data_IF_988766185443
#
_entry.id   IF_988766185443
#
_cell.length_a   1.000
_cell.length_b   1.000
_cell.length_c   1.000
_cell.angle_alpha   90.00
_cell.angle_beta   90.00
_cell.angle_gamma   90.00
#
_symmetry.space_group_name_H-M   'P 1'
#
loop_
_entity.id
_entity.type
_entity.pdbx_description
1 polymer ?
#
# COMPACT_ATOMS: atom_id res chain seq x y z
N UNK A 1 -7.34 4.60 -2.16
CA UNK A 1 -5.97 4.05 -2.43
C UNK A 1 -4.91 4.54 -2.89
N UNK A 2 -5.67 6.24 -3.52
CA UNK A 2 -4.60 7.39 -3.67
C UNK A 2 -4.93 8.06 -2.65
N UNK A 3 -5.56 8.22 -1.69
CA UNK A 3 -5.58 9.12 0.05
C UNK A 3 -4.63 8.00 0.64
N UNK A 4 -4.30 6.75 0.77
CA UNK A 4 -3.27 6.07 1.83
C UNK A 4 -1.94 6.62 0.99
N UNK A 5 -2.16 6.48 0.01
CA UNK A 5 -0.39 6.79 -0.44
C UNK A 5 -0.11 8.31 -0.74
N UNK A 6 -1.29 9.09 -0.05
CA UNK A 6 -0.73 10.86 0.11
C UNK A 6 -0.59 10.79 1.44
N UNK A 7 -1.47 9.80 2.15
CA UNK A 7 -1.58 9.93 3.81
C UNK A 7 -0.02 9.68 4.28
N UNK A 8 0.76 8.42 3.53
CA UNK A 8 2.33 8.33 3.41
C UNK A 8 2.58 9.16 3.57
N UNK A 9 2.60 10.15 2.04
CA UNK A 9 3.93 11.09 1.71
C UNK A 9 3.63 12.58 2.60
N UNK A 10 2.61 12.41 3.46
CA UNK A 10 2.62 13.41 4.68
C UNK A 10 2.94 13.26 5.85
N UNK A 11 3.02 11.87 5.90
CA UNK A 11 3.67 10.99 7.20
C UNK A 11 2.20 11.72 8.16
N UNK A 12 1.02 11.28 7.97
CA UNK A 12 0.39 11.61 8.67
C UNK A 12 -0.26 9.74 8.77
N UNK A 13 0.47 9.71 9.78
CA UNK A 13 0.44 7.97 10.57
C UNK A 13 -1.18 7.39 10.57
N UNK A 14 -1.59 8.28 11.26
CA UNK A 14 -3.20 8.33 11.84
C UNK A 14 -3.88 8.12 10.45
N UNK A 15 -4.13 8.56 9.61
CA UNK A 15 -4.76 8.87 8.76
C UNK A 15 -4.52 7.61 7.68
N UNK A 16 -3.15 6.95 7.64
CA UNK A 16 -2.42 5.67 6.79
C UNK A 16 -3.14 4.81 7.18
N UNK A 17 -3.21 4.74 9.02
CA UNK A 17 -3.74 3.47 9.67
C UNK A 17 -5.35 3.39 9.28
N UNK A 18 -5.94 4.05 9.08
CA UNK A 18 -7.35 4.51 9.18
C UNK A 18 -8.00 3.70 8.20
N UNK A 19 -7.34 3.54 6.71
CA UNK A 19 -7.49 2.76 5.93
C UNK A 19 -7.24 1.44 5.94
N UNK A 20 -6.60 1.01 7.12
CA UNK A 20 -5.99 -0.21 7.18
C UNK A 20 -7.15 -1.25 7.36
N UNK A 21 -7.72 -2.77 7.46
CA UNK A 21 -8.57 -2.63 7.72
C UNK A 21 -8.32 -3.43 9.24
N UNK A 22 -9.80 -4.25 9.85
CA UNK A 22 -9.85 -4.46 11.70
C UNK A 22 -8.35 -5.11 11.67
N UNK A 23 -8.22 -6.30 11.14
CA UNK A 23 -7.60 -7.33 11.46
C UNK A 23 -5.91 -6.87 11.34
N UNK A 24 -5.24 -5.87 10.34
CA UNK A 24 -4.19 -4.57 10.07
C UNK A 24 -4.34 -4.18 12.06
N UNK A 25 -5.12 -3.06 11.92
CA UNK A 25 -5.05 -2.27 13.41
C UNK A 25 -4.72 -2.99 14.27
N UNK A 26 -5.92 -4.63 14.43
CA UNK A 26 -5.44 -5.53 15.58
C UNK A 26 -3.35 -6.02 15.29
N UNK A 27 -2.85 -6.04 14.62
CA UNK A 27 -1.69 -6.51 14.60
C UNK A 27 -0.73 -5.92 15.50
N UNK A 28 -0.74 -4.49 14.57
CA UNK A 28 0.21 -3.62 14.91
C UNK A 28 -0.41 -2.53 15.96
N UNK A 29 -1.60 -3.23 16.04
CA UNK A 29 -1.95 -1.81 17.54
C UNK A 29 -2.42 -0.51 17.05
N UNK A 30 -0.99 0.24 17.11
CA UNK A 30 -1.33 2.06 17.04
C UNK A 30 -0.60 2.31 15.65
N UNK A 31 -0.48 3.42 15.27
CA UNK A 31 -0.31 4.32 14.00
C UNK A 31 1.16 4.31 13.72
N UNK A 32 1.86 4.07 15.02
CA UNK A 32 3.40 4.41 15.13
C UNK A 32 4.36 3.46 14.60
N UNK A 33 3.47 2.68 15.15
CA UNK A 33 3.96 0.58 14.79
C UNK A 33 4.00 0.53 13.87
N UNK A 34 2.53 0.70 13.04
CA UNK A 34 2.40 0.76 11.69
C UNK A 34 2.83 1.49 11.07
N UNK A 35 3.50 2.49 11.13
CA UNK A 35 4.28 3.43 9.48
C UNK A 35 5.56 2.89 9.92
N UNK A 36 5.75 2.58 10.87
CA UNK A 36 7.56 2.04 11.93
C UNK A 36 7.90 0.90 10.54
N UNK A 37 6.43 -0.08 10.80
CA UNK A 37 7.07 -1.35 9.84
C UNK A 37 6.93 -0.81 8.25
N UNK A 38 6.13 -0.05 7.92
CA UNK A 38 5.91 0.71 6.61
C UNK A 38 7.12 1.16 5.82
N UNK A 39 8.04 1.67 6.55
CA UNK A 39 9.21 2.80 6.73
C UNK A 39 10.39 1.42 6.30
N UNK A 40 10.50 0.38 7.27
CA UNK A 40 11.27 -0.74 7.67
C UNK A 40 11.48 -1.73 6.26
N UNK A 41 10.06 -1.80 5.74
CA UNK A 41 9.91 -2.79 5.01
C UNK A 41 9.38 -2.50 3.43
N UNK A 42 8.69 -1.18 3.51
CA UNK A 42 7.79 -0.59 2.04
C UNK A 42 8.17 0.80 1.96
N UNK A 43 9.61 1.53 2.31
CA UNK A 43 9.68 2.80 1.72
C UNK A 43 9.92 3.38 0.98
N UNK A 44 9.70 2.49 -0.25
CA UNK A 44 9.34 3.36 -1.37
C UNK A 44 7.49 3.60 -1.18
N UNK A 45 7.23 3.14 -0.53
CA UNK A 45 5.81 3.57 -0.79
C UNK A 45 5.49 4.83 0.21
N UNK A 46 6.50 5.17 0.70
CA UNK A 46 6.09 6.77 1.61
C UNK A 46 6.62 7.38 0.97
N UNK A 47 7.30 7.28 -0.36
CA UNK A 47 7.87 9.05 -0.92
C UNK A 47 8.01 8.22 -2.45
N UNK A 48 7.14 8.00 -3.29
CA UNK A 48 7.67 7.39 -4.27
C UNK A 48 7.93 8.81 -5.44
N UNK A 49 9.19 8.33 -6.06
CA UNK A 49 9.18 9.54 -7.51
C UNK A 49 7.78 9.56 -8.15
N UNK A 50 7.96 8.01 -8.44
CA UNK A 50 6.38 7.91 -9.73
C UNK A 50 5.06 7.13 -9.01
N UNK A 51 4.24 7.19 -9.34
CA UNK A 51 2.74 6.45 -8.86
C UNK A 51 2.00 6.01 -10.48
N UNK A 52 2.01 4.79 -10.88
CA UNK A 52 1.03 4.42 -11.68
C UNK A 52 0.13 3.70 -11.40
N UNK A 53 -1.27 3.96 -11.01
CA UNK A 53 -2.07 2.56 -10.60
C UNK A 53 -2.59 1.95 -11.77
N UNK A 54 -2.64 0.85 -11.70
CA UNK A 54 -2.89 -0.54 -13.17
C UNK A 54 -4.32 -0.81 -13.13
N UNK A 55 -4.60 -1.23 -13.50
CA UNK A 55 -6.46 -2.01 -13.65
C UNK A 55 -6.45 -2.67 -12.69
N UNK A 56 -7.81 -2.84 -11.87
CA UNK A 56 -8.21 -3.31 -10.25
C UNK A 56 -8.53 -4.59 -11.26
N UNK A 57 -8.05 -5.80 -10.64
CA UNK A 57 -8.39 -7.00 -10.66
C UNK A 57 -8.90 -7.38 -9.27
N UNK A 58 -9.93 -8.86 -9.59
CA UNK A 58 -10.65 -9.93 -8.77
C UNK A 58 -10.30 -11.20 -9.06
N UNK A 59 -10.02 -11.60 -7.48
CA UNK A 59 -9.43 -12.95 -7.51
C UNK A 59 -9.95 -13.54 -6.47
N UNK A 60 -10.62 -14.83 -6.66
CA UNK A 60 -10.75 -15.74 -5.40
C UNK A 60 -11.56 -14.37 -4.34
N UNK A 61 -12.45 -13.70 -5.11
CA UNK A 61 -13.33 -13.37 -3.85
C UNK A 61 -12.92 -11.69 -3.32
N UNK A 62 -11.42 -11.67 -3.76
CA UNK A 62 -10.23 -10.46 -3.28
C UNK A 62 -10.47 -9.18 -4.40
N UNK A 63 -10.46 -8.16 -3.97
CA UNK A 63 -10.31 -7.49 -5.02
C UNK A 63 -8.28 -6.69 -4.42
N UNK A 64 -7.90 -6.48 -5.98
CA UNK A 64 -6.55 -6.31 -5.66
C UNK A 64 -6.46 -4.87 -6.59
N UNK A 65 -5.59 -4.28 -6.29
CA UNK A 65 -5.35 -3.00 -6.69
C UNK A 65 -3.36 -2.99 -6.87
N UNK A 66 -3.05 -3.27 -8.30
CA UNK A 66 -1.32 -3.25 -8.66
C UNK A 66 -1.39 -1.77 -8.47
N UNK A 67 -0.24 -1.63 -8.40
CA UNK A 67 0.17 -0.23 -8.55
C UNK A 67 1.98 0.12 -8.67
N UNK A 68 1.84 0.66 -10.03
CA UNK A 68 3.72 0.62 -10.23
C UNK A 68 4.65 1.97 -9.38
N UNK A 69 5.16 1.63 -8.48
CA UNK A 69 6.08 2.50 -7.69
C UNK A 69 7.46 3.00 -8.43
N UNK A 70 8.11 3.82 -8.41
CA UNK A 70 9.54 4.34 -8.47
C UNK A 70 10.30 4.88 -7.76
N UNK A 71 11.43 4.25 -7.25
CA UNK A 71 12.18 5.31 -5.90
C UNK A 71 13.17 6.30 -6.52
N UNK A 72 13.81 7.05 -5.85
CA UNK A 72 14.68 8.15 -6.12
C UNK A 72 15.82 7.67 -6.70
N UNK A 73 15.78 6.36 -7.21
CA UNK A 73 16.99 5.45 -7.71
C UNK A 73 16.53 5.47 -9.12
N UNK A 74 15.23 5.42 -9.62
CA UNK A 74 15.11 4.81 -10.57
C UNK A 74 14.49 3.46 -10.87
N UNK A 75 14.33 3.11 -9.80
CA UNK A 75 13.81 1.35 -9.09
C UNK A 75 12.60 1.15 -9.41
N UNK A 76 12.31 0.33 -10.29
CA UNK A 76 10.65 0.10 -10.21
C UNK A 76 10.37 -1.07 -9.15
N UNK A 77 9.28 -0.68 -8.88
CA UNK A 77 8.21 -1.29 -7.86
C UNK A 77 7.27 -2.16 -8.31
N UNK A 78 6.34 -3.17 -7.87
CA UNK A 78 5.26 -3.54 -8.32
C UNK A 78 4.82 -3.83 -6.73
N UNK A 79 3.71 -2.83 -6.16
CA UNK A 79 2.73 -3.11 -5.47
C UNK A 79 1.76 -3.49 -5.72
N UNK A 80 1.05 -4.62 -4.57
CA UNK A 80 -0.34 -5.46 -5.02
C UNK A 80 -1.03 -5.18 -3.97
N UNK A 81 -1.99 -4.73 -3.56
CA UNK A 81 -2.99 -4.35 -2.28
C UNK A 81 -4.17 -5.02 -2.62
N UNK A 82 -4.28 -5.50 -1.50
CA UNK A 82 -5.35 -7.05 -1.16
C UNK A 82 -6.51 -5.65 -0.28
N UNK A 83 -7.61 -5.57 -0.87
CA UNK A 83 -8.65 -4.41 -0.55
C UNK A 83 -9.98 -5.54 -0.06
N UNK A 84 -10.44 -5.49 1.11
CA UNK A 84 -12.10 -5.89 1.40
C UNK A 84 -12.94 -4.37 1.69
N UNK A 85 -14.37 -4.77 1.78
CA UNK A 85 -14.88 -4.18 2.17
C UNK A 85 -15.03 -4.05 3.77
N UNK A 86 -15.41 -3.32 4.70
CA UNK A 86 -15.84 -4.03 6.17
C UNK A 86 -17.48 -3.81 6.34
N UNK A 87 -17.64 -4.12 7.26
CA UNK A 87 -19.05 -3.69 7.77
C UNK A 87 -19.74 -2.33 7.26
N UNK A 88 -19.21 -1.43 6.60
CA UNK A 88 -19.89 -0.17 6.58
C UNK A 88 -20.01 0.12 5.14
N UNK A 89 -19.07 -1.13 4.44
CA UNK A 89 -18.82 -0.70 2.80
C UNK A 89 -18.88 0.18 2.66
N UNK A 90 -16.97 0.71 3.06
CA UNK A 90 -15.91 0.80 3.27
C UNK A 90 -15.04 0.35 2.38
N UNK A 91 -14.15 1.03 1.90
CA UNK A 91 -12.65 -0.59 1.42
C UNK A 91 -12.22 0.14 2.27
N UNK A 92 -11.13 -1.03 2.71
CA UNK A 92 -10.13 -1.24 3.51
C UNK A 92 -9.27 -1.80 2.60
N UNK A 93 -7.95 -1.93 3.49
CA UNK A 93 -6.18 -2.32 2.68
C UNK A 93 -5.85 -3.19 3.96
N UNK A 94 -5.93 -4.70 3.33
CA UNK A 94 -5.93 -5.81 4.16
C UNK A 94 -4.54 -6.26 3.78
N UNK A 95 -3.85 -5.90 3.18
CA UNK A 95 -2.65 -6.51 2.79
C UNK A 95 -1.71 -5.67 1.98
N UNK A 96 -1.03 -6.12 1.98
CA UNK A 96 0.12 -5.24 0.31
C UNK A 96 1.32 -6.23 0.28
N UNK A 97 1.58 -6.97 -1.31
CA UNK A 97 2.80 -7.20 -1.79
C UNK A 97 3.31 -6.17 -2.60
N UNK A 98 5.01 -6.24 -1.55
CA UNK A 98 5.91 -5.20 -2.73
C UNK A 98 6.71 -5.99 -3.05
N UNK A 99 7.02 -6.07 -4.77
CA UNK A 99 8.28 -6.75 -5.59
C UNK A 99 8.98 -5.89 -6.03
N UNK A 100 10.22 -6.06 -5.98
CA UNK A 100 10.58 -5.35 -7.39
C UNK A 100 11.26 -5.96 -8.77
N UNK A 101 10.49 -4.59 -9.40
CA UNK A 101 10.48 -4.62 -11.02
C UNK A 101 12.07 -4.95 -11.45
N UNK A 102 12.42 -6.03 -12.15
CA UNK A 102 13.65 -6.25 -12.72
C UNK A 102 14.31 -5.36 -14.26
N UNK A 103 12.82 -4.39 -13.93
CA UNK A 103 12.78 -3.23 -15.43
C UNK A 103 13.24 -3.99 -17.16
N UNK A 104 14.59 -3.66 -17.20
CA UNK A 104 14.71 -4.27 -18.70
C UNK A 104 15.19 -5.98 -18.65
N UNK A 105 14.96 -6.24 -17.71
CA UNK A 105 15.69 -7.79 -17.72
C UNK A 105 15.55 -8.62 -18.43
N UNK A 106 15.24 -8.15 -19.64
CA UNK A 106 15.20 -8.82 -20.72
C UNK A 106 15.93 -9.64 -21.20
#
# INVERSE_FOLDING_TARGET
>A
MEMELEAFRSGDAQRAFSFASDQIRDIFGTPENFIAMVRSQYAVMIAPASIVFLKLEHENGATLQPVQLSDDRGQWWLAVYSMQLDAHELWRINGCLLRRLHGNST
#
